data_IF_691120088852
#
_entry.id   IF_691120088852
#
_cell.length_a   1.000
_cell.length_b   1.000
_cell.length_c   1.000
_cell.angle_alpha   90.00
_cell.angle_beta   90.00
_cell.angle_gamma   90.00
#
_symmetry.space_group_name_H-M   'P 1'
#
loop_
_entity.id
_entity.type
_entity.pdbx_description
1 polymer ?
#
# COMPACT_ATOMS: atom_id res chain seq x y z
N UNK A 1 -28.02 6.02 -12.79
CA UNK A 1 -26.26 6.26 -12.02
C UNK A 1 -25.89 4.73 -12.23
N UNK A 2 -24.50 4.49 -12.70
CA UNK A 2 -24.09 3.37 -12.88
C UNK A 2 -23.12 3.17 -11.94
N UNK A 3 -22.93 2.59 -10.03
CA UNK A 3 -22.25 2.58 -9.55
C UNK A 3 -21.43 1.87 -9.68
N UNK A 4 -20.53 2.31 -10.46
CA UNK A 4 -18.71 1.89 -10.64
C UNK A 4 -18.45 1.50 -9.56
N UNK A 5 -18.51 0.17 -8.62
CA UNK A 5 -17.35 -0.16 -7.66
C UNK A 5 -15.90 -0.44 -8.05
N UNK A 6 -15.45 0.43 -6.90
CA UNK A 6 -13.84 0.81 -7.20
C UNK A 6 -13.37 -0.88 -7.19
N UNK A 7 -12.64 -1.04 -8.13
CA UNK A 7 -11.98 -2.48 -8.52
C UNK A 7 -11.35 -2.77 -6.84
N UNK A 8 -10.80 -3.81 -5.87
CA UNK A 8 -10.61 -3.68 -5.36
C UNK A 8 -9.22 -3.95 -4.91
N UNK A 9 -8.22 -3.67 -5.97
CA UNK A 9 -6.80 -3.76 -6.18
C UNK A 9 -6.48 -1.69 -6.36
N UNK A 10 -7.69 -1.15 -6.42
CA UNK A 10 -7.05 0.39 -6.09
C UNK A 10 -7.18 0.74 -4.90
N UNK A 11 -8.09 0.12 -3.87
CA UNK A 11 -8.31 0.63 -2.77
C UNK A 11 -7.42 -0.02 -2.01
N UNK A 12 -6.20 -1.33 -2.15
CA UNK A 12 -5.45 -1.86 -1.71
C UNK A 12 -4.22 -0.93 -1.95
N UNK A 13 -3.94 -0.59 -3.09
CA UNK A 13 -3.00 0.52 -3.99
C UNK A 13 -3.25 1.79 -2.68
N UNK A 14 -4.54 2.77 -3.05
CA UNK A 14 -4.76 3.54 -1.77
C UNK A 14 -4.12 3.60 -0.64
N UNK A 15 -4.38 2.26 -0.22
CA UNK A 15 -3.72 2.05 1.46
C UNK A 15 -2.72 2.57 1.62
N UNK A 16 -1.90 1.16 0.42
CA UNK A 16 -0.53 0.94 0.71
C UNK A 16 0.23 2.74 0.65
N UNK A 17 -0.18 3.53 -0.16
CA UNK A 17 0.12 4.75 -0.29
C UNK A 17 -0.20 5.52 0.76
N UNK A 18 -1.08 5.25 1.20
CA UNK A 18 -1.23 6.20 2.44
C UNK A 18 -0.23 6.07 3.72
N UNK A 19 -0.07 4.71 3.82
CA UNK A 19 1.10 4.29 4.53
C UNK A 19 2.50 4.39 4.52
N UNK A 20 2.77 4.45 3.17
CA UNK A 20 3.90 5.01 2.81
C UNK A 20 4.42 6.60 2.90
N UNK A 21 2.89 7.10 2.32
CA UNK A 21 3.34 8.42 2.78
C UNK A 21 2.85 9.32 4.61
N UNK A 22 2.46 8.22 5.15
CA UNK A 22 2.64 7.94 6.72
C UNK A 22 3.98 7.79 7.36
N UNK A 23 4.57 7.04 6.80
CA UNK A 23 5.88 6.47 6.94
C UNK A 23 7.18 7.40 6.91
N UNK A 24 6.89 8.56 5.80
CA UNK A 24 7.81 10.06 5.29
C UNK A 24 7.59 10.50 6.16
N UNK A 25 6.30 10.67 6.79
CA UNK A 25 6.15 12.04 7.16
C UNK A 25 6.50 11.46 8.67
N UNK A 26 6.27 10.31 9.31
CA UNK A 26 6.52 10.00 10.91
C UNK A 26 8.41 9.71 10.54
N UNK A 27 9.17 9.55 10.01
CA UNK A 27 10.66 9.35 9.63
C UNK A 27 11.00 11.25 9.43
N UNK A 28 10.55 11.77 8.66
CA UNK A 28 10.54 13.34 8.92
C UNK A 28 10.30 13.90 10.60
N UNK A 29 9.88 13.71 11.43
CA UNK A 29 9.50 14.17 12.77
C UNK A 29 10.46 13.37 13.96
N UNK A 30 10.37 12.04 13.70
CA UNK A 30 10.95 11.14 14.27
C UNK A 30 11.82 10.00 14.00
N UNK A 31 13.11 10.30 14.47
CA UNK A 31 14.18 9.16 14.42
C UNK A 31 13.69 7.94 14.84
N UNK A 32 13.12 7.52 13.61
CA UNK A 32 12.98 5.65 14.07
C UNK A 32 14.53 4.97 14.23
N UNK A 33 14.90 4.14 14.54
CA UNK A 33 15.36 2.88 14.53
C UNK A 33 15.62 2.54 13.01
N UNK A 34 16.53 1.90 12.60
CA UNK A 34 16.49 1.77 10.76
C UNK A 34 15.61 0.11 10.36
N UNK A 35 15.51 -0.44 11.62
CA UNK A 35 15.14 -1.53 11.44
C UNK A 35 13.54 -1.58 11.41
N UNK A 36 12.90 -0.56 11.86
CA UNK A 36 11.38 0.04 12.75
C UNK A 36 10.79 0.54 10.77
N UNK A 37 12.18 1.46 10.22
CA UNK A 37 11.81 1.96 9.28
C UNK A 37 11.70 1.40 8.14
N UNK A 38 12.73 0.30 7.89
CA UNK A 38 12.54 -0.97 6.52
C UNK A 38 11.57 -1.44 6.69
N UNK A 39 10.82 -2.05 7.98
CA UNK A 39 9.41 -2.92 8.33
C UNK A 39 8.41 -2.13 7.90
N UNK A 40 8.26 -0.76 8.07
CA UNK A 40 7.01 0.22 8.02
C UNK A 40 7.10 0.68 6.16
N UNK A 41 7.84 0.88 5.71
CA UNK A 41 8.44 0.79 4.21
C UNK A 41 8.03 -0.45 3.69
N UNK A 42 8.70 -1.79 4.21
CA UNK A 42 8.55 -3.07 3.29
C UNK A 42 7.27 -3.29 3.53
N UNK A 43 6.46 -3.11 4.60
CA UNK A 43 4.93 -3.25 5.13
C UNK A 43 4.18 -2.44 4.12
N UNK A 44 4.40 -1.26 3.80
CA UNK A 44 3.96 0.06 2.51
C UNK A 44 3.81 -1.01 1.48
N UNK A 45 4.97 -1.34 0.80
CA UNK A 45 5.15 -2.04 -0.45
C UNK A 45 4.85 -2.90 -0.61
N UNK A 46 5.05 -4.28 0.02
CA UNK A 46 4.39 -5.10 0.22
C UNK A 46 2.84 -5.42 0.07
N UNK A 47 2.11 -4.70 0.92
CA UNK A 47 0.62 -4.44 0.59
C UNK A 47 0.35 -4.22 -0.97
N UNK A 48 0.93 -2.97 -1.32
CA UNK A 48 0.91 -2.86 -3.18
C UNK A 48 1.57 -4.08 -4.00
N UNK A 49 2.35 -4.59 -3.53
CA UNK A 49 2.59 -5.83 -4.41
C UNK A 49 1.42 -6.34 -4.58
N UNK A 50 1.15 -7.14 -3.61
CA UNK A 50 0.18 -8.13 -2.90
C UNK A 50 -1.41 -7.71 -3.76
N UNK A 51 -1.78 -6.40 -3.81
CA UNK A 51 -2.57 -5.60 -4.63
C UNK A 51 -2.32 -6.16 -6.41
N UNK A 52 -1.01 -5.84 -6.48
CA UNK A 52 -0.83 -5.61 -7.61
C UNK A 52 -1.05 -7.40 -8.53
N UNK A 53 -0.10 -8.43 -7.17
CA UNK A 53 -0.12 -9.85 -8.12
C UNK A 53 -1.31 -10.33 -8.23
N UNK A 54 -2.43 -10.04 -6.91
CA UNK A 54 -3.67 -10.80 -6.95
C UNK A 54 -4.80 -10.24 -8.21
N UNK A 55 -4.27 -9.17 -8.77
CA UNK A 55 -5.08 -8.73 -9.80
C UNK A 55 -4.27 -9.51 -11.16
N UNK A 56 -3.39 -10.07 -11.11
CA UNK A 56 -2.91 -10.87 -12.30
C UNK A 56 -3.35 -12.50 -12.08
N UNK A 57 -3.52 -12.69 -10.73
CA UNK A 57 -4.06 -14.16 -10.54
C UNK A 57 -5.12 -14.28 -10.25
N UNK A 58 -6.08 -13.50 -10.61
CA UNK A 58 -7.54 -13.01 -10.56
C UNK A 58 -7.78 -12.64 -11.79
N UNK A 59 -7.90 -13.53 -12.80
CA UNK A 59 -8.36 -13.24 -14.39
C UNK A 59 -9.80 -12.15 -13.92
N UNK A 60 -9.89 -11.37 -14.48
CA UNK A 60 -10.95 -10.97 -14.86
C UNK A 60 -11.99 -11.31 -15.71
N UNK A 61 -12.25 -12.83 -15.86
CA UNK A 61 -13.19 -13.30 -16.61
C UNK A 61 -14.56 -13.19 -16.41
#
# INVERSE_FOLDING_TARGET
MKNKKLPPAKILIAIGLLFMSATLIIQHYVSLPDTWLGALMGFSIGIMIVALVKKKVRPTG
#
